data_IF_035401866331
#
_entry.id   IF_035401866331
#
_cell.length_a   1.000
_cell.length_b   1.000
_cell.length_c   1.000
_cell.angle_alpha   90.00
_cell.angle_beta   90.00
_cell.angle_gamma   90.00
#
_symmetry.space_group_name_H-M   'P 1'
#
loop_
_entity.id
_entity.type
_entity.pdbx_description
1 polymer ?
#
# COMPACT_ATOMS: atom_id res chain seq x y z
N UNK A 1 -13.28 14.51 3.40
CA UNK A 1 -14.32 12.90 3.21
C UNK A 1 -13.36 12.97 1.81
N UNK A 2 -12.59 12.20 1.74
CA UNK A 2 -11.72 12.04 0.42
C UNK A 2 -12.73 10.88 -0.32
N UNK A 3 -12.68 10.82 -1.47
CA UNK A 3 -13.19 10.51 -2.25
C UNK A 3 -12.75 9.14 -3.56
N UNK A 4 -13.23 8.21 -3.96
CA UNK A 4 -12.18 7.48 -5.12
C UNK A 4 -11.76 8.41 -6.07
N UNK A 5 -12.61 9.25 -6.39
CA UNK A 5 -12.05 10.24 -7.60
C UNK A 5 -10.65 10.99 -7.55
N UNK A 6 -10.69 11.24 -5.91
CA UNK A 6 -9.49 11.92 -5.61
C UNK A 6 -8.10 11.01 -5.71
N UNK A 7 -8.62 9.74 -5.38
CA UNK A 7 -7.75 8.39 -5.36
C UNK A 7 -7.12 8.58 -6.55
N UNK A 8 -7.39 8.26 -7.90
CA UNK A 8 -7.23 8.01 -8.99
C UNK A 8 -7.48 6.94 -8.87
N UNK A 9 -8.70 6.18 -8.61
CA UNK A 9 -8.89 4.70 -8.75
C UNK A 9 -10.52 4.30 -8.89
N UNK A 10 -10.12 3.78 -10.26
CA UNK A 10 -11.49 3.15 -11.22
C UNK A 10 -11.54 1.92 -10.66
N UNK A 11 -13.07 1.58 -10.56
CA UNK A 11 -13.70 0.20 -10.40
C UNK A 11 -14.78 -0.18 -11.26
N UNK A 12 -14.76 -1.32 -11.94
CA UNK A 12 -15.09 -1.86 -12.30
C UNK A 12 -15.78 -3.11 -12.56
N UNK A 13 -17.07 -3.82 -12.89
CA UNK A 13 -17.47 -5.22 -12.34
C UNK A 13 -17.47 -5.47 -13.82
N UNK A 14 -16.25 -7.05 -13.77
CA UNK A 14 -16.37 -8.20 -14.89
C UNK A 14 -16.88 -9.39 -14.64
N UNK A 15 -18.16 -10.16 -15.03
CA UNK A 15 -18.28 -11.06 -15.04
C UNK A 15 -18.08 -11.92 -13.67
N UNK A 16 -19.15 -10.75 -12.82
CA UNK A 16 -19.11 -10.92 -11.28
C UNK A 16 -18.39 -11.18 -10.69
N UNK A 17 -16.73 -10.24 -11.08
CA UNK A 17 -15.64 -9.86 -10.56
C UNK A 17 -15.52 -8.55 -10.16
N UNK A 18 -14.30 -7.90 -9.36
CA UNK A 18 -14.46 -6.63 -9.56
C UNK A 18 -13.12 -6.36 -9.73
N UNK A 19 -12.90 -5.48 -11.02
CA UNK A 19 -11.52 -4.73 -11.32
C UNK A 19 -11.43 -3.18 -10.58
N UNK A 20 -10.25 -3.34 -10.37
CA UNK A 20 -9.46 -2.24 -9.69
C UNK A 20 -8.47 -1.71 -9.86
N UNK A 21 -8.63 -0.31 -10.81
CA UNK A 21 -7.00 0.56 -11.18
C UNK A 21 -6.81 1.73 -11.08
N UNK A 22 -5.84 1.86 -10.84
CA UNK A 22 -5.24 2.55 -10.42
C UNK A 22 -3.58 3.35 -11.01
N UNK A 23 -3.06 4.59 -11.44
CA UNK A 23 -1.61 4.48 -11.77
C UNK A 23 -0.72 3.64 -11.21
N UNK A 24 -0.82 3.27 -10.04
CA UNK A 24 0.21 2.15 -8.95
C UNK A 24 -0.18 1.12 -9.33
N UNK A 25 -1.51 0.49 -9.74
CA UNK A 25 -1.79 -1.23 -9.77
C UNK A 25 -3.14 -1.44 -10.67
N UNK A 26 -2.74 -2.49 -11.13
CA UNK A 26 -4.33 -2.92 -11.46
C UNK A 26 -4.08 -4.82 -11.09
N UNK A 27 -5.04 -4.56 -10.08
CA UNK A 27 -6.08 -6.00 -9.23
C UNK A 27 -7.32 -6.24 -9.61
N UNK A 28 -7.60 -7.53 -9.87
CA UNK A 28 -8.80 -8.47 -10.14
C UNK A 28 -9.21 -8.94 -8.76
N UNK A 29 -10.62 -8.68 -8.29
CA UNK A 29 -11.12 -9.15 -7.05
C UNK A 29 -11.67 -10.35 -7.31
N UNK A 30 -11.66 -11.28 -7.38
CA UNK A 30 -12.95 -12.41 -7.60
C UNK A 30 -14.06 -12.77 -6.62
N UNK A 31 -15.06 -12.89 -7.23
CA UNK A 31 -16.20 -13.53 -5.93
C UNK A 31 -16.66 -11.76 -4.67
N UNK A 32 -16.82 -10.98 -5.59
CA UNK A 32 -16.72 -9.11 -5.00
C UNK A 32 -17.57 -8.35 -5.26
N UNK A 33 -18.40 -7.68 -4.55
CA UNK A 33 -19.35 -6.58 -5.12
C UNK A 33 -18.36 -5.03 -5.04
N UNK A 34 -18.63 -4.39 -6.22
CA UNK A 34 -18.14 -3.16 -6.07
C UNK A 34 -18.38 -1.93 -4.82
N UNK A 35 -19.60 -1.87 -4.43
CA UNK A 35 -19.97 -1.03 -3.63
C UNK A 35 -19.25 -1.73 -1.66
N UNK A 36 -19.22 -2.68 -2.15
CA UNK A 36 -18.18 -3.43 -0.69
C UNK A 36 -16.90 -2.79 -1.30
N UNK A 37 -16.34 -3.52 -2.00
CA UNK A 37 -14.68 -2.60 -2.13
C UNK A 37 -14.68 -1.25 -2.34
N UNK A 38 -15.47 -0.69 -2.73
CA UNK A 38 -15.32 0.81 -3.11
C UNK A 38 -15.14 1.04 -1.36
N UNK A 39 -16.38 1.17 0.16
CA UNK A 39 -16.22 1.02 0.98
C UNK A 39 -15.16 0.48 1.81
N UNK A 40 -14.28 -0.45 1.61
CA UNK A 40 -12.99 -1.67 1.82
C UNK A 40 -11.86 -0.38 1.36
N UNK A 41 -11.79 0.07 0.06
CA UNK A 41 -10.74 1.02 -0.03
C UNK A 41 -10.52 2.29 0.03
N UNK A 42 -11.57 3.08 0.45
CA UNK A 42 -11.97 4.36 1.47
C UNK A 42 -11.35 4.12 3.15
N UNK A 43 -11.80 2.87 3.65
CA UNK A 43 -11.44 2.81 5.16
C UNK A 43 -9.79 2.50 5.20
N UNK A 44 -9.80 1.56 4.11
CA UNK A 44 -8.16 1.15 4.64
C UNK A 44 -7.23 2.30 4.03
N UNK A 45 -8.01 3.08 2.94
CA UNK A 45 -6.90 4.38 3.05
C UNK A 45 -6.94 5.08 3.76
N UNK A 46 -7.78 5.70 4.28
CA UNK A 46 -7.75 6.55 5.53
C UNK A 46 -6.63 6.30 6.67
N UNK A 47 -7.15 5.01 6.82
CA UNK A 47 -5.81 4.14 8.26
C UNK A 47 -4.84 3.92 7.57
N UNK A 48 -4.27 4.00 6.19
CA UNK A 48 -3.43 3.94 5.94
C UNK A 48 -2.38 5.27 5.71
N UNK A 49 -3.09 6.12 4.78
CA UNK A 49 -2.65 7.11 4.63
C UNK A 49 -2.37 8.24 5.80
N UNK A 50 -3.45 7.74 7.15
CA UNK A 50 -3.51 8.88 8.28
C UNK A 50 -2.34 7.83 9.64
N UNK A 51 -1.50 6.92 8.95
CA UNK A 51 -0.36 6.03 9.94
C UNK A 51 0.78 6.90 9.09
N UNK A 52 0.90 6.86 7.76
CA UNK A 52 2.26 7.16 6.79
C UNK A 52 2.56 8.89 7.46
N UNK A 53 1.33 9.71 7.12
CA UNK A 53 1.30 11.20 7.62
C UNK A 53 1.83 11.47 8.77
N UNK A 54 1.21 11.03 10.01
CA UNK A 54 1.78 10.89 11.71
C UNK A 54 3.57 10.90 11.44
N UNK A 55 3.99 10.31 10.42
CA UNK A 55 5.61 10.04 10.43
C UNK A 55 6.15 10.82 9.72
N UNK A 56 5.39 12.08 9.28
CA UNK A 56 5.90 12.81 8.63
C UNK A 56 6.48 14.20 9.54
N UNK A 57 7.11 14.15 9.52
CA UNK A 57 7.72 15.75 9.91
C UNK A 57 7.53 17.00 9.12
N UNK A 58 6.42 17.52 8.40
CA UNK A 58 6.80 18.15 6.85
C UNK A 58 7.17 19.25 6.86
N UNK A 59 7.89 20.18 7.70
CA UNK A 59 8.91 21.32 7.41
C UNK A 59 10.35 20.57 7.36
N UNK A 60 10.74 19.20 7.82
CA UNK A 60 12.37 18.37 7.92
C UNK A 60 11.76 17.49 6.61
N UNK A 61 11.11 16.68 6.07
CA UNK A 61 11.39 15.83 5.51
C UNK A 61 10.85 15.83 3.88
N UNK A 62 10.40 17.37 3.73
CA UNK A 62 9.88 17.84 2.61
C UNK A 62 9.52 16.50 1.51
N UNK A 63 8.61 15.84 2.26
CA UNK A 63 7.13 15.16 1.24
C UNK A 63 5.95 15.82 0.69
N UNK A 64 5.63 15.39 -0.66
CA UNK A 64 4.30 16.03 -1.05
C UNK A 64 3.60 15.02 -0.69
N UNK A 65 2.29 15.59 -0.32
CA UNK A 65 1.15 14.92 -0.12
C UNK A 65 0.42 13.63 -1.02
N UNK A 66 0.64 13.96 -1.97
CA UNK A 66 0.70 13.43 -3.20
C UNK A 66 1.37 11.94 -3.17
N UNK A 67 2.60 12.39 -2.50
CA UNK A 67 3.51 10.52 -2.85
C UNK A 67 2.96 9.80 -1.63
N UNK A 68 2.52 10.48 -0.54
CA UNK A 68 1.84 9.55 0.46
C UNK A 68 0.63 9.18 0.16
N UNK A 69 -0.19 10.13 -0.72
CA UNK A 69 -1.40 9.41 -1.23
C UNK A 69 -1.38 8.33 -2.32
N UNK A 70 -0.52 8.42 -3.10
CA UNK A 70 0.04 7.27 -3.96
C UNK A 70 0.73 5.78 -3.77
N UNK A 71 1.58 6.00 -2.33
CA UNK A 71 1.98 4.90 -1.62
C UNK A 71 1.29 3.84 -0.96
N UNK A 72 0.27 4.84 -0.54
CA UNK A 72 -1.21 4.54 0.56
C UNK A 72 -1.68 3.81 -0.19
N UNK A 73 -2.44 4.09 -1.44
CA UNK A 73 -2.95 3.39 -2.49
C UNK A 73 -2.28 2.36 -3.10
N UNK A 74 -1.10 2.67 -2.95
CA UNK A 74 -0.31 1.03 -3.73
C UNK A 74 -0.34 0.34 -2.49
N UNK A 75 -0.49 0.44 -0.98
CA UNK A 75 -0.14 -0.42 -0.13
C UNK A 75 -1.34 -1.20 0.04
N UNK A 76 -2.61 -0.39 0.51
CA UNK A 76 -4.22 -1.15 -0.25
C UNK A 76 -4.45 -1.75 -0.74
N UNK A 77 -3.95 -1.60 -2.34
CA UNK A 77 -4.47 -2.21 -3.32
C UNK A 77 -3.68 -3.66 -2.83
N UNK A 78 -2.58 -3.69 -3.00
CA UNK A 78 -1.81 -4.73 -2.45
C UNK A 78 -2.73 -5.93 -1.80
N UNK A 79 -2.64 -5.48 -0.65
CA UNK A 79 -3.02 -5.80 0.68
C UNK A 79 -4.81 -6.55 0.29
N UNK A 80 -5.61 -5.52 -0.14
CA UNK A 80 -6.68 -6.07 -0.36
C UNK A 80 -7.02 -7.17 -1.97
N UNK A 81 -5.55 -6.68 -2.75
CA UNK A 81 -5.66 -8.34 -3.71
C UNK A 81 -4.79 -9.83 -2.69
N UNK A 82 -4.22 -9.68 -2.14
CA UNK A 82 -3.44 -10.52 -1.37
C UNK A 82 -4.85 -10.78 -0.49
N UNK A 83 -5.00 -10.40 0.52
CA UNK A 83 -6.45 -11.40 1.05
C UNK A 83 -7.51 -11.30 0.59
N UNK A 84 -8.11 -10.81 -0.52
CA UNK A 84 -8.89 -11.99 -1.46
C UNK A 84 -8.56 -13.15 -1.82
N UNK A 85 -7.25 -13.39 -2.30
CA UNK A 85 -6.66 -14.52 -3.16
C UNK A 85 -6.63 -15.31 -1.98
N UNK A 86 -6.31 -14.45 -0.63
CA UNK A 86 -6.28 -15.84 0.26
C UNK A 86 -7.39 -16.20 1.06
N UNK A 87 -8.65 -15.66 1.21
CA UNK A 87 -10.12 -15.82 1.04
C UNK A 87 -10.89 -16.99 -0.04
N UNK A 88 -9.51 -16.79 -1.21
CA UNK A 88 -10.66 -17.79 -2.37
C UNK A 88 -9.62 -19.14 -2.14
N UNK A 89 -9.00 -18.88 -1.74
CA UNK A 89 -7.89 -20.47 -1.72
C UNK A 89 -8.22 -20.65 -0.01
N UNK A 90 -8.71 -20.41 1.03
CA UNK A 90 -9.22 -20.88 2.44
C UNK A 90 -10.53 -20.63 2.32
N UNK A 91 -11.59 -21.06 1.69
CA UNK A 91 -12.78 -20.62 2.39
C UNK A 91 -13.51 -20.92 3.50
N UNK A 92 -12.74 -22.01 4.04
CA UNK A 92 -12.96 -22.30 5.49
C UNK A 92 -12.85 -21.08 6.35
N UNK A 93 -11.63 -20.55 5.91
CA UNK A 93 -11.25 -19.33 7.22
C UNK A 93 -11.54 -17.74 6.93
N UNK A 94 -12.28 -17.28 7.63
CA UNK A 94 -13.14 -15.75 7.61
C UNK A 94 -11.92 -14.70 7.38
N UNK A 95 -11.36 -15.10 6.88
CA UNK A 95 -9.99 -14.32 6.11
C UNK A 95 -10.92 -12.37 5.91
N UNK A 96 -10.61 -11.01 6.59
CA UNK A 96 -11.17 -9.97 6.79
C UNK A 96 -10.79 -9.08 5.18
N UNK A 97 -10.60 -8.56 4.45
CA UNK A 97 -9.92 -7.67 3.93
C UNK A 97 -9.98 -6.68 4.30
N UNK A 98 -10.14 -5.83 5.21
CA UNK A 98 -10.04 -4.69 6.01
C UNK A 98 -7.81 -5.06 6.27
N UNK A 99 -7.33 -3.95 6.29
CA UNK A 99 -5.98 -3.45 6.58
C UNK A 99 -5.73 -3.61 8.02
N UNK A 100 -4.84 -4.86 8.34
CA UNK A 100 -4.71 -4.87 9.73
C UNK A 100 -3.19 -4.07 10.69
N UNK A 101 -3.17 -3.74 11.93
CA UNK A 101 -2.01 -3.13 12.32
C UNK A 101 -0.54 -3.71 12.13
N UNK A 102 -0.62 -5.10 11.48
CA UNK A 102 0.77 -5.53 11.61
C UNK A 102 0.90 -5.90 10.17
N UNK A 103 0.05 -5.06 9.09
CA UNK A 103 0.27 -5.31 7.78
C UNK A 103 1.21 -3.94 7.97
N UNK A 104 0.94 -3.05 8.45
CA UNK A 104 2.13 -1.96 8.25
C UNK A 104 3.45 -2.30 8.45
N UNK A 105 4.03 -3.07 9.68
CA UNK A 105 5.69 -3.77 9.57
C UNK A 105 6.30 -4.77 8.29
N UNK A 106 4.98 -5.41 7.91
CA UNK A 106 5.12 -6.25 6.59
C UNK A 106 5.90 -6.27 5.58
N UNK A 107 7.06 -6.72 5.43
CA UNK A 107 7.93 -6.52 4.46
C UNK A 107 7.63 -6.36 2.76
N UNK A 108 6.24 -6.63 2.90
CA UNK A 108 5.86 -5.98 1.40
C UNK A 108 4.97 -4.65 1.18
N UNK A 109 4.96 -4.02 2.40
CA UNK A 109 4.63 -2.89 2.99
C UNK A 109 6.06 -1.70 2.64
N UNK A 110 6.81 -2.15 3.26
CA UNK A 110 7.88 -1.82 3.49
C UNK A 110 8.76 -1.94 1.64
N UNK A 111 8.74 -2.79 1.22
CA UNK A 111 8.95 -3.12 -0.18
C UNK A 111 8.42 -2.25 -1.68
N UNK A 112 6.87 -2.24 -0.95
CA UNK A 112 6.16 -1.05 -1.85
C UNK A 112 6.91 0.66 -1.73
N UNK A 113 7.35 0.77 -0.44
CA UNK A 113 7.56 2.51 0.07
C UNK A 113 8.98 2.56 -0.81
N UNK A 114 10.00 1.36 -0.62
CA UNK A 114 10.82 1.46 -1.17
C UNK A 114 11.25 1.88 -2.97
N UNK A 115 10.43 0.93 -3.16
CA UNK A 115 10.09 0.94 -4.88
C UNK A 115 9.56 2.07 -5.50
N UNK A 116 8.54 2.92 -4.73
CA UNK A 116 8.32 4.16 -4.58
C UNK A 116 9.35 4.77 -4.88
N UNK A 117 9.86 5.33 -3.55
CA UNK A 117 10.99 6.47 -3.51
C UNK A 117 11.74 6.56 -4.28
N UNK A 118 12.27 5.12 -4.64
CA UNK A 118 13.36 4.90 -5.67
C UNK A 118 13.44 5.34 -6.62
N UNK A 119 12.19 5.18 -7.30
CA UNK A 119 11.66 5.72 -8.57
C UNK A 119 11.60 7.38 -8.75
N UNK A 120 10.65 7.56 -7.77
CA UNK A 120 10.56 9.14 -7.43
C UNK A 120 11.87 10.36 -7.10
N UNK A 121 12.35 9.60 -5.87
CA UNK A 121 13.41 10.03 -5.39
C UNK A 121 15.15 9.15 -5.51
N UNK A 122 15.71 9.21 -6.29
CA UNK A 122 16.64 8.65 -6.36
C UNK A 122 17.77 8.71 -5.91
N UNK A 123 18.22 9.74 -5.43
CA UNK A 123 19.02 10.73 -4.79
C UNK A 123 18.71 10.77 -3.24
N UNK A 124 17.49 10.82 -2.81
CA UNK A 124 17.73 10.82 -1.20
C UNK A 124 16.33 9.37 -0.51
N UNK A 125 16.16 8.47 -1.77
CA UNK A 125 15.58 7.67 -1.19
C UNK A 125 15.20 7.04 -0.03
N UNK A 126 16.10 6.24 0.27
CA UNK A 126 16.94 5.32 0.88
C UNK A 126 16.19 6.59 2.56
N UNK A 127 16.38 7.84 2.74
CA UNK A 127 16.32 8.64 3.86
C UNK A 127 14.26 8.93 3.80
N UNK A 128 13.97 9.12 2.65
CA UNK A 128 12.37 8.90 2.50
C UNK A 128 11.87 7.89 3.27
N UNK A 129 12.29 6.82 2.87
CA UNK A 129 11.73 5.36 3.16
C UNK A 129 12.29 5.46 4.97
N UNK A 130 12.89 5.48 5.15
CA UNK A 130 13.51 5.84 6.57
C UNK A 130 12.47 6.43 7.23
N UNK A 131 12.01 7.59 6.95
CA UNK A 131 10.60 8.39 7.50
C UNK A 131 9.41 7.73 7.75
N UNK A 132 9.30 6.91 6.55
CA UNK A 132 7.90 6.40 6.79
C UNK A 132 7.91 5.46 6.96
N UNK A 133 9.07 3.80 7.13
CA UNK A 133 8.87 2.65 7.84
C UNK A 133 9.58 3.22 9.54
N UNK A 134 10.22 4.23 9.65
CA UNK A 134 10.19 4.92 11.24
C UNK A 134 11.34 3.96 11.57
N UNK A 135 12.65 3.81 11.13
CA UNK A 135 13.45 2.98 11.16
C UNK A 135 14.75 4.36 11.17
N UNK A 136 15.69 4.55 11.57
CA UNK A 136 17.02 5.02 11.33
C UNK A 136 17.68 4.76 10.08
N UNK A 137 18.00 5.78 9.24
CA UNK A 137 18.97 5.54 7.94
C UNK A 137 19.53 4.25 7.49
N UNK A 138 20.75 4.11 8.69
CA UNK A 138 21.64 3.04 8.69
C UNK A 138 20.61 1.79 8.34
N UNK A 139 19.73 1.44 9.68
CA UNK A 139 19.34 0.43 9.99
C UNK A 139 18.15 -0.53 8.49
N UNK A 140 17.64 1.20 7.97
CA UNK A 140 16.70 0.75 6.78
C UNK A 140 18.02 0.62 5.66
N UNK A 141 19.01 0.98 5.58
CA UNK A 141 19.66 0.29 4.36
C UNK A 141 19.98 -0.66 4.64
N UNK A 142 20.50 -1.23 5.90
CA UNK A 142 20.57 -2.46 6.16
C UNK A 142 19.43 -3.34 5.82
N UNK A 143 18.45 -3.15 6.46
CA UNK A 143 17.17 -3.63 5.96
C UNK A 143 16.80 -4.27 4.61
N UNK A 144 17.04 -2.69 3.51
CA UNK A 144 17.10 -3.22 2.18
C UNK A 144 17.80 -4.45 1.69
N UNK A 145 19.00 -3.80 2.12
CA UNK A 145 19.90 -4.69 1.43
C UNK A 145 19.76 -6.53 1.85
N UNK A 146 19.19 -6.63 2.95
CA UNK A 146 18.80 -8.23 3.44
C UNK A 146 17.38 -8.03 2.69
N UNK A 147 16.59 -7.35 2.14
CA UNK A 147 15.42 -7.72 1.00
C UNK A 147 15.87 -7.69 -0.28
N UNK A 148 16.71 -7.27 -0.63
CA UNK A 148 17.25 -7.59 -2.16
C UNK A 148 17.73 -8.72 -1.91
N UNK A 149 18.61 -9.33 -1.10
CA UNK A 149 19.35 -10.61 -1.19
C UNK A 149 18.48 -11.48 -1.01
N UNK A 150 16.94 -11.25 -0.57
CA UNK A 150 16.03 -12.64 -0.66
C UNK A 150 15.49 -12.64 -1.79
N UNK A 151 15.63 -11.30 -2.46
CA UNK A 151 14.70 -11.66 -4.13
C UNK A 151 15.80 -12.00 -5.19
N UNK A 152 17.19 -11.95 -4.71
CA UNK A 152 18.10 -12.83 -5.46
C UNK A 152 18.61 -14.28 -5.46
N UNK A 153 18.17 -14.56 -4.64
CA UNK A 153 18.29 -16.48 -4.27
C UNK A 153 17.01 -17.17 -5.04
#
# INVERSE_FOLDING_TARGET
MVGLNDLDVEITSENGNVRVRSNERNVLLIDQHTDYIRKIILSNFELVFGFFLKKIDAPKDNFHRIDIERISTSIVLYYLNMYNSWRISHKKLKISLEFQEKDFDNPSTHDIIFLYNKEKYPNNWEEKSAVLIGLPIGETKEYYKRRKDFYNK
#
